data_IF_919074549270
#
_entry.id   IF_919074549270
#
_cell.length_a   1.000
_cell.length_b   1.000
_cell.length_c   1.000
_cell.angle_alpha   90.00
_cell.angle_beta   90.00
_cell.angle_gamma   90.00
#
_symmetry.space_group_name_H-M   'P 1'
#
loop_
_entity.id
_entity.type
_entity.pdbx_description
1 polymer ?
#
# COMPACT_ATOMS: atom_id res chain seq x y z
N UNK A 1 13.48 -39.19 8.09
CA UNK A 1 14.47 -38.17 7.89
C UNK A 1 14.38 -37.44 6.55
N UNK A 2 13.85 -37.47 5.67
CA UNK A 2 13.83 -36.64 4.70
C UNK A 2 12.67 -35.40 4.48
N UNK A 3 11.29 -35.92 5.25
CA UNK A 3 10.36 -35.32 5.52
C UNK A 3 11.15 -33.64 6.27
N UNK A 4 11.97 -34.07 7.33
CA UNK A 4 12.44 -33.09 8.09
C UNK A 4 13.60 -31.55 6.65
N UNK A 5 14.34 -32.41 6.26
CA UNK A 5 15.31 -31.80 5.64
C UNK A 5 14.55 -30.74 4.67
N UNK A 6 12.81 -31.33 4.15
CA UNK A 6 12.21 -30.51 3.35
C UNK A 6 11.76 -29.43 4.02
N UNK A 7 10.91 -29.62 5.27
CA UNK A 7 10.83 -28.58 5.64
C UNK A 7 11.61 -27.91 5.88
N UNK A 8 13.30 -28.11 6.48
CA UNK A 8 14.25 -27.48 6.33
C UNK A 8 14.34 -26.50 5.22
N UNK A 9 14.67 -26.85 4.12
CA UNK A 9 15.17 -26.32 2.86
C UNK A 9 13.99 -25.27 2.77
N UNK A 10 12.82 -25.54 3.01
CA UNK A 10 11.41 -25.02 2.59
C UNK A 10 11.88 -23.30 3.60
N UNK A 11 11.45 -23.90 4.85
CA UNK A 11 12.13 -22.26 5.29
C UNK A 11 13.42 -21.81 5.39
N UNK A 12 13.99 -22.51 4.89
CA UNK A 12 15.39 -21.41 4.14
C UNK A 12 15.08 -20.29 3.07
N UNK A 13 14.12 -21.05 1.98
CA UNK A 13 13.82 -20.60 0.76
C UNK A 13 12.29 -19.27 1.03
N UNK A 14 11.91 -19.57 2.33
CA UNK A 14 11.17 -18.79 3.28
C UNK A 14 11.69 -17.18 3.34
N UNK A 15 12.52 -17.82 4.13
CA UNK A 15 14.17 -16.90 4.85
C UNK A 15 14.84 -16.03 3.67
N UNK A 16 15.18 -16.37 2.88
CA UNK A 16 15.90 -15.85 2.26
C UNK A 16 14.83 -15.31 1.24
N UNK A 17 13.94 -15.42 0.69
CA UNK A 17 12.49 -14.24 -0.08
C UNK A 17 12.26 -13.44 0.68
N UNK A 18 11.72 -13.19 1.95
CA UNK A 18 11.89 -12.23 3.02
C UNK A 18 13.47 -11.46 3.03
N UNK A 19 14.10 -12.20 3.06
CA UNK A 19 15.14 -11.36 3.48
C UNK A 19 15.52 -10.67 2.25
N UNK A 20 15.64 -11.11 1.52
CA UNK A 20 15.75 -10.35 -0.41
C UNK A 20 14.85 -9.26 -0.41
N UNK A 21 13.44 -9.48 -0.18
CA UNK A 21 12.70 -8.47 -0.13
C UNK A 21 13.10 -6.82 0.90
N UNK A 22 13.50 -7.51 2.29
CA UNK A 22 13.93 -6.23 2.57
C UNK A 22 15.66 -5.75 2.62
N UNK A 23 16.35 -6.67 1.87
CA UNK A 23 17.79 -5.65 1.57
C UNK A 23 17.24 -5.32 0.50
N UNK A 24 16.44 -5.19 -0.42
CA UNK A 24 16.20 -4.72 -1.88
C UNK A 24 15.68 -3.44 -1.33
N UNK A 25 14.73 -3.31 -0.05
CA UNK A 25 14.22 -1.91 0.18
C UNK A 25 15.04 -1.23 1.42
N UNK A 26 16.05 -2.09 1.89
CA UNK A 26 17.22 -1.37 2.47
C UNK A 26 18.18 -0.54 1.70
N UNK A 27 18.43 -0.74 0.14
CA UNK A 27 19.63 -0.65 -0.44
C UNK A 27 18.66 0.24 -1.51
N UNK A 28 17.34 0.60 -1.47
CA UNK A 28 16.19 1.41 -2.38
C UNK A 28 16.71 2.79 -1.19
N UNK A 29 16.54 2.84 0.13
CA UNK A 29 16.22 3.54 1.15
C UNK A 29 17.73 4.08 1.09
N UNK A 30 18.39 3.71 1.46
CA UNK A 30 20.34 4.08 1.03
C UNK A 30 20.65 4.65 -0.14
N UNK A 31 20.17 4.25 -1.34
CA UNK A 31 20.38 4.52 -2.43
C UNK A 31 19.92 6.29 -2.74
N UNK A 32 18.70 6.21 -2.56
CA UNK A 32 17.81 7.52 -2.35
C UNK A 32 18.16 8.51 -1.43
N UNK A 33 18.24 8.45 -0.14
CA UNK A 33 19.15 9.05 0.92
C UNK A 33 20.47 9.53 0.88
N UNK A 34 21.07 8.83 -0.04
CA UNK A 34 22.27 9.05 -0.56
C UNK A 34 22.64 9.91 -1.40
N UNK A 35 21.49 10.48 -2.14
CA UNK A 35 22.03 11.88 -3.47
C UNK A 35 20.95 12.94 -2.72
N UNK A 36 20.48 12.73 -1.63
CA UNK A 36 19.45 13.74 -1.44
C UNK A 36 19.44 14.31 0.06
N UNK A 37 19.95 13.38 0.55
CA UNK A 37 20.38 13.44 2.47
C UNK A 37 19.16 14.41 3.16
N UNK A 38 17.92 13.80 2.54
CA UNK A 38 16.50 14.18 3.71
C UNK A 38 15.80 12.71 4.06
N UNK A 39 15.52 12.18 4.92
CA UNK A 39 14.82 11.01 5.27
C UNK A 39 13.26 11.19 4.49
N UNK A 40 12.99 10.49 3.66
CA UNK A 40 11.98 10.26 2.64
C UNK A 40 10.76 9.29 2.94
N UNK A 41 9.72 10.02 3.71
CA UNK A 41 8.83 8.89 4.27
C UNK A 41 7.77 8.84 3.16
N UNK A 42 7.99 9.17 1.84
CA UNK A 42 6.95 8.60 0.24
C UNK A 42 7.70 7.71 -0.17
N UNK A 43 8.65 6.86 0.45
CA UNK A 43 9.09 5.91 -0.26
C UNK A 43 8.14 4.48 -0.11
N UNK A 44 7.75 4.30 1.17
CA UNK A 44 6.60 3.34 1.60
C UNK A 44 5.55 4.00 0.90
N UNK A 45 5.30 4.65 0.30
CA UNK A 45 3.95 5.06 -0.27
C UNK A 45 3.90 4.43 -1.72
N UNK A 46 5.09 4.88 -2.65
CA UNK A 46 5.41 4.43 -3.74
C UNK A 46 5.20 3.17 -3.64
N UNK A 47 5.53 1.91 -2.57
CA UNK A 47 5.97 0.63 -2.57
C UNK A 47 4.38 0.24 -2.73
N UNK A 48 3.67 1.07 -1.51
CA UNK A 48 2.05 0.66 -1.53
C UNK A 48 1.32 0.63 -3.33
N UNK A 49 1.89 2.29 -3.92
CA UNK A 49 0.76 2.66 -5.21
C UNK A 49 1.54 1.13 -5.88
N UNK A 50 2.85 1.03 -6.27
CA UNK A 50 3.50 -0.11 -7.04
C UNK A 50 2.49 -1.28 -7.14
N UNK A 51 2.36 -2.21 -5.58
CA UNK A 51 1.38 -2.90 -5.33
C UNK A 51 0.27 -3.12 -5.61
N UNK A 52 -1.17 -1.85 -5.63
CA UNK A 52 -2.11 -1.86 -5.92
C UNK A 52 -2.42 -1.44 -7.66
N UNK A 53 -1.57 -1.04 -8.07
CA UNK A 53 -1.28 -0.99 -9.53
C UNK A 53 -1.19 -2.28 -9.99
N UNK A 54 -0.42 -2.97 -9.76
CA UNK A 54 -0.12 -4.44 -10.71
C UNK A 54 -1.17 -5.40 -9.79
N UNK A 55 -2.00 -4.98 -8.81
CA UNK A 55 -3.31 -5.92 -8.46
C UNK A 55 -4.69 -5.50 -9.15
N UNK A 56 -4.43 -4.13 -9.87
CA UNK A 56 -5.53 -3.73 -10.62
C UNK A 56 -5.52 -4.42 -11.78
N UNK A 57 -4.29 -4.24 -12.35
CA UNK A 57 -3.97 -4.71 -13.74
C UNK A 57 -4.07 -5.84 -13.82
N UNK A 58 -3.60 -7.12 -12.73
CA UNK A 58 -3.99 -8.53 -12.85
C UNK A 58 -5.48 -8.74 -12.61
N UNK A 59 -6.13 -7.67 -11.59
CA UNK A 59 -7.77 -8.06 -11.73
C UNK A 59 -8.60 -7.43 -13.04
N UNK A 60 -7.85 -6.81 -14.01
CA UNK A 60 -8.66 -6.14 -14.74
C UNK A 60 -8.15 -7.29 -15.89
N UNK A 61 -7.24 -7.84 -16.13
CA UNK A 61 -6.64 -8.89 -17.10
C UNK A 61 -7.16 -10.41 -17.04
N UNK A 62 -7.63 -10.60 -15.90
CA UNK A 62 -8.74 -11.68 -14.68
C UNK A 62 -10.34 -11.57 -15.56
N UNK A 63 -10.74 -10.56 -15.61
CA UNK A 63 -11.94 -9.88 -16.14
C UNK A 63 -12.01 -10.08 -17.49
N UNK A 64 -10.96 -10.03 -18.38
CA UNK A 64 -11.18 -10.10 -19.63
C UNK A 64 -11.03 -11.59 -19.72
N UNK A 65 -11.22 -12.74 -19.38
CA UNK A 65 -10.62 -14.29 -19.37
C UNK A 65 -9.45 -14.35 -19.81
N UNK A 66 -8.25 -13.52 -19.38
CA UNK A 66 -6.72 -14.08 -19.74
C UNK A 66 -6.40 -14.69 -18.18
N UNK A 67 -6.73 -16.11 -18.27
CA UNK A 67 -6.19 -17.05 -17.01
C UNK A 67 -4.44 -17.78 -17.21
N UNK A 68 -3.80 -17.06 -18.24
CA UNK A 68 -2.55 -17.38 -18.31
C UNK A 68 -1.88 -16.73 -17.18
N UNK A 69 -0.62 -17.77 -16.43
CA UNK A 69 -0.25 -16.90 -14.93
C UNK A 69 0.98 -16.51 -15.05
N UNK A 70 1.48 -17.00 -16.28
CA UNK A 70 3.07 -16.45 -16.59
C UNK A 70 2.63 -14.74 -17.22
N UNK A 71 1.57 -14.67 -17.92
CA UNK A 71 1.35 -13.17 -18.94
C UNK A 71 0.61 -12.54 -17.73
N UNK A 72 -0.48 -13.05 -16.44
CA UNK A 72 -0.78 -12.16 -15.85
C UNK A 72 0.56 -11.22 -14.55
N UNK A 73 1.53 -12.19 -14.60
CA UNK A 73 2.50 -11.49 -13.74
C UNK A 73 2.96 -10.72 -14.35
N UNK A 74 3.59 -11.16 -15.72
CA UNK A 74 4.30 -10.26 -16.47
C UNK A 74 4.05 -8.98 -16.77
N UNK A 75 2.61 -9.22 -17.00
CA UNK A 75 1.75 -7.95 -17.40
C UNK A 75 1.62 -6.66 -15.91
N UNK A 76 1.22 -7.50 -15.02
CA UNK A 76 1.53 -6.79 -13.45
C UNK A 76 3.06 -5.86 -13.38
N UNK A 77 3.80 -6.95 -13.15
CA UNK A 77 5.34 -6.60 -13.25
C UNK A 77 5.31 -5.24 -13.94
N UNK A 78 5.50 -4.79 -15.74
CA UNK A 78 5.52 -4.25 -16.37
C UNK A 78 5.11 -3.06 -16.32
N UNK A 79 3.56 -2.91 -16.14
CA UNK A 79 2.55 -1.98 -15.51
C UNK A 79 3.05 -0.90 -14.47
N UNK A 80 3.93 -2.17 -13.40
CA UNK A 80 4.44 -1.39 -11.97
C UNK A 80 5.18 -0.68 -12.18
N UNK A 81 6.24 -1.22 -13.23
CA UNK A 81 7.18 -0.25 -13.80
C UNK A 81 7.01 0.96 -14.50
N UNK A 82 6.22 0.98 -14.95
CA UNK A 82 5.76 2.15 -15.70
C UNK A 82 5.51 3.34 -14.70
N UNK A 83 4.29 2.46 -14.17
CA UNK A 83 3.70 3.55 -12.73
C UNK A 83 4.34 3.80 -12.34
N UNK A 84 5.31 2.95 -11.33
CA UNK A 84 5.92 3.56 -10.40
C UNK A 84 7.19 4.57 -10.80
N UNK A 85 7.95 4.31 -11.92
CA UNK A 85 8.79 5.12 -13.01
C UNK A 85 8.01 6.61 -13.21
N UNK A 86 7.06 6.45 -13.30
CA UNK A 86 6.19 7.79 -13.64
C UNK A 86 5.72 8.70 -12.63
N UNK A 87 5.57 7.81 -11.62
CA UNK A 87 5.45 8.57 -9.99
C UNK A 87 6.60 8.84 -9.27
N UNK A 88 8.31 8.35 -9.46
CA UNK A 88 9.23 8.88 -8.97
C UNK A 88 9.30 9.84 -9.58
N UNK A 89 9.02 10.16 -10.99
CA UNK A 89 9.21 11.31 -11.97
C UNK A 89 8.73 12.46 -11.51
N UNK A 90 7.08 11.99 -10.89
CA UNK A 90 6.62 13.43 -10.39
C UNK A 90 6.63 13.66 -9.18
N UNK A 91 7.09 12.92 -8.17
CA UNK A 91 7.53 13.39 -6.88
C UNK A 91 9.09 14.12 -7.07
N UNK A 92 10.19 13.83 -8.25
CA UNK A 92 11.19 14.19 -8.19
C UNK A 92 10.49 15.48 -8.77
N UNK A 93 10.07 15.98 -9.44
CA UNK A 93 9.48 17.71 -10.19
C UNK A 93 8.75 18.22 -9.07
N UNK A 94 7.92 17.62 -8.65
CA UNK A 94 6.86 18.06 -7.87
C UNK A 94 7.31 18.44 -6.32
N UNK A 95 8.42 17.87 -5.56
CA UNK A 95 8.55 17.82 -4.34
C UNK A 95 10.37 18.14 -4.29
N UNK A 96 11.09 18.00 -5.54
CA UNK A 96 12.58 18.70 -5.70
C UNK A 96 12.51 20.10 -6.56
N UNK A 97 11.93 20.54 -7.06
CA UNK A 97 12.16 21.78 -7.97
C UNK A 97 11.75 23.02 -7.47
N UNK A 98 10.65 22.59 -6.29
CA UNK A 98 10.56 24.20 -5.34
C UNK A 98 11.18 24.21 -4.29
N UNK A 99 12.15 23.25 -3.45
CA UNK A 99 12.04 23.15 -2.37
C UNK A 99 13.88 23.11 -2.20
N UNK A 100 14.48 23.42 -3.86
CA UNK A 100 16.06 23.37 -3.50
C UNK A 100 16.40 25.04 -2.53
N UNK A 101 15.80 25.79 -2.52
CA UNK A 101 15.88 27.15 -1.85
C UNK A 101 15.11 27.36 -0.03
N UNK A 102 15.02 25.83 0.05
CA UNK A 102 14.38 26.06 1.48
C UNK A 102 15.04 24.77 2.69
N UNK A 103 15.04 25.35 3.74
CA UNK A 103 15.52 24.38 5.05
C UNK A 103 14.74 23.12 4.98
N UNK A 104 15.49 21.94 5.20
CA UNK A 104 15.65 20.48 4.92
C UNK A 104 14.50 20.61 5.76
N UNK A 105 13.84 21.18 6.82
CA UNK A 105 13.03 20.71 7.90
C UNK A 105 11.58 21.01 6.83
N UNK A 106 11.50 21.86 6.04
CA UNK A 106 9.82 21.93 5.72
C UNK A 106 9.39 21.06 4.97
N UNK A 107 10.67 20.70 4.20
CA UNK A 107 10.41 19.79 2.71
C UNK A 107 10.43 18.09 3.97
N UNK A 108 9.97 18.01 5.04
CA UNK A 108 9.91 16.70 5.97
C UNK A 108 8.67 17.12 6.35
N UNK A 109 8.27 18.17 6.57
CA UNK A 109 6.68 17.89 7.08
C UNK A 109 6.09 18.05 5.95
N UNK A 110 6.33 18.62 5.04
CA UNK A 110 5.27 18.57 3.78
C UNK A 110 5.47 17.17 2.94
N UNK A 111 5.95 16.33 3.32
CA UNK A 111 6.29 14.89 2.99
C UNK A 111 5.58 14.29 3.87
N UNK A 112 4.84 14.65 4.83
CA UNK A 112 4.17 14.18 6.16
C UNK A 112 3.07 13.99 5.89
N UNK A 113 2.76 16.11 5.65
CA UNK A 113 1.32 15.67 5.08
C UNK A 113 0.72 15.47 3.68
N UNK A 114 1.15 14.91 2.66
CA UNK A 114 1.21 14.79 1.86
C UNK A 114 1.17 13.11 1.82
N UNK A 115 1.62 12.60 2.64
CA UNK A 115 1.66 11.05 2.94
C UNK A 115 0.28 10.90 3.50
N UNK A 116 -0.25 11.66 4.61
CA UNK A 116 -1.31 11.50 5.46
C UNK A 116 -2.68 11.96 4.39
N UNK A 117 -2.43 12.91 3.14
CA UNK A 117 -3.70 13.06 2.11
C UNK A 117 -3.10 11.56 1.40
N UNK A 118 -2.51 11.26 0.75
CA UNK A 118 -2.47 9.58 -0.08
C UNK A 118 -3.22 8.83 1.08
N UNK A 119 -3.07 8.90 2.22
CA UNK A 119 -3.54 7.33 2.65
C UNK A 119 -5.09 8.05 3.36
N UNK A 120 -5.51 9.30 3.58
CA UNK A 120 -7.02 9.64 3.18
C UNK A 120 -7.98 9.58 2.04
N UNK A 121 -7.01 9.87 0.72
CA UNK A 121 -7.56 9.53 -0.55
C UNK A 121 -7.74 8.10 -0.89
N UNK A 122 -6.75 7.01 -0.75
CA UNK A 122 -7.07 5.90 -0.63
C UNK A 122 -7.89 5.73 0.12
N UNK A 123 -8.06 5.54 1.34
CA UNK A 123 -9.10 5.35 2.14
C UNK A 123 -10.49 5.50 1.68
N UNK A 124 -11.12 7.15 1.36
CA UNK A 124 -12.09 7.75 0.70
C UNK A 124 -12.33 7.01 -0.11
N UNK A 125 -11.83 6.73 -1.43
CA UNK A 125 -11.85 5.93 -2.76
C UNK A 125 -12.26 4.09 -2.65
N UNK A 126 -11.71 3.75 -1.33
CA UNK A 126 -12.16 2.03 -0.81
C UNK A 126 -12.97 2.26 0.17
N UNK A 127 -14.09 3.28 0.67
CA UNK A 127 -14.88 3.42 1.64
C UNK A 127 -16.51 3.54 1.73
N UNK A 128 -17.40 3.37 1.01
CA UNK A 128 -18.52 3.75 0.88
C UNK A 128 -19.35 2.14 2.11
N UNK A 129 -18.17 1.05 1.94
CA UNK A 129 -18.76 -0.04 2.63
C UNK A 129 -18.30 -0.64 4.33
N UNK A 130 -17.55 -0.18 4.80
CA UNK A 130 -16.78 -0.47 6.07
C UNK A 130 -17.07 0.41 7.16
N UNK A 131 -17.86 1.48 6.53
CA UNK A 131 -18.67 2.37 8.00
C UNK A 131 -19.36 1.83 8.57
N UNK A 132 -20.30 1.09 7.66
CA UNK A 132 -22.04 0.25 7.72
C UNK A 132 -21.31 -0.32 9.31
N UNK A 133 -20.38 -1.74 8.30
CA UNK A 133 -19.69 -2.98 9.57
C UNK A 133 -19.26 -2.25 11.00
N UNK A 134 -18.02 -1.15 11.09
CA UNK A 134 -18.05 -0.99 12.20
C UNK A 134 -18.83 -0.27 13.40
N UNK A 135 -19.71 0.58 12.68
CA UNK A 135 -21.27 0.87 13.53
C UNK A 135 -21.57 -0.04 14.22
N UNK A 136 -22.28 -1.20 13.18
CA UNK A 136 -23.02 -2.68 13.49
C UNK A 136 -22.24 -3.43 14.63
N UNK A 137 -20.96 -2.92 14.70
CA UNK A 137 -19.69 -3.74 15.54
C UNK A 137 -19.62 -3.17 16.80
N UNK A 138 -19.61 -1.70 16.47
CA UNK A 138 -19.42 -1.06 18.38
C UNK A 138 -20.97 -1.00 18.37
N UNK A 139 -21.84 -1.60 17.99
CA UNK A 139 -23.72 -1.46 18.36
C UNK A 139 -23.75 -2.91 19.07
N UNK A 140 -22.78 -4.04 18.75
CA UNK A 140 -23.11 -5.55 19.60
C UNK A 140 -22.20 -5.92 20.54
N UNK A 141 -21.16 -4.46 21.17
CA UNK A 141 -19.90 -4.93 21.77
C UNK A 141 -20.13 -3.96 23.34
N UNK A 142 -21.73 -3.23 23.45
CA UNK A 142 -22.27 -2.83 24.66
C UNK A 142 -23.43 -3.43 25.21
N UNK A 143 -23.25 -4.34 25.60
CA UNK A 143 -24.17 -5.08 26.52
C UNK A 143 -23.66 -4.21 27.93
N UNK A 144 -24.23 -2.85 28.03
CA UNK A 144 -24.41 -1.83 28.84
C UNK A 144 -25.16 -0.87 28.74
N UNK A 145 -26.06 -0.02 29.23
CA UNK A 145 -26.75 1.00 29.63
C UNK A 145 -27.46 1.54 28.44
N UNK A 146 -28.51 0.53 28.27
CA UNK A 146 -30.14 1.56 26.80
C UNK A 146 -30.65 2.35 28.01
N UNK A 147 -30.30 3.91 27.45
CA UNK A 147 -31.42 5.08 27.48
C UNK A 147 -31.56 5.57 26.40
N UNK A 148 -32.47 5.48 25.89
CA UNK A 148 -33.82 5.81 24.64
C UNK A 148 -33.04 6.94 23.80
N UNK A 149 -33.01 6.37 22.51
CA UNK A 149 -33.82 7.30 21.69
C UNK A 149 -34.05 6.59 20.33
N UNK A 150 -35.61 6.76 19.42
CA UNK A 150 -35.70 5.77 18.47
C UNK A 150 -35.52 6.45 17.34
N UNK A 151 -35.08 6.50 16.33
CA UNK A 151 -34.95 6.72 14.69
C UNK A 151 -34.60 5.24 13.57
N UNK A 152 -36.19 4.21 13.66
CA UNK A 152 -35.82 3.46 13.09
C UNK A 152 -34.97 3.15 11.29
N UNK A 153 -34.88 2.48 11.13
CA UNK A 153 -34.61 2.42 9.66
C UNK A 153 -34.11 0.53 9.58
N UNK A 154 -34.80 0.06 8.41
CA UNK A 154 -35.40 -1.45 8.27
C UNK A 154 -34.30 -2.63 7.97
N UNK A 155 -34.80 -3.64 8.15
CA UNK A 155 -34.35 -5.45 8.16
C UNK A 155 -33.49 -5.32 7.39
N UNK A 156 -32.39 -5.71 7.38
CA UNK A 156 -31.30 -6.34 6.17
C UNK A 156 -31.75 -7.69 6.59
N UNK A 157 -32.63 -7.54 4.74
CA UNK A 157 -32.88 -9.16 4.28
C UNK A 157 -31.85 -9.66 3.61
N UNK A 158 -31.18 -10.32 3.89
CA UNK A 158 -30.39 -11.72 2.90
C UNK A 158 -29.43 -11.08 1.98
#
# INVERSE_FOLDING_TARGET
MSEQFLYFLQQMFNGVTLGSTYALIAIGYTMVYGIIGMINFAHGEVYMIGSYVSFMIIAALMMMGIDTSWLLVAAGFVGAIVIASAYGWSIERVAYRPVRNSKRLIALISAIGMSIFLQNYVSLTRAPATWRCRACLTASGSSATATASPRRSPPCNW
#
